data_IF_848331128777
#
_entry.id   IF_848331128777
#
_cell.length_a   1.000
_cell.length_b   1.000
_cell.length_c   1.000
_cell.angle_alpha   90.00
_cell.angle_beta   90.00
_cell.angle_gamma   90.00
#
_symmetry.space_group_name_H-M   'P 1'
#
loop_
_entity.id
_entity.type
_entity.pdbx_description
1 polymer ?
#
# COMPACT_ATOMS: atom_id res chain seq x y z
N UNK A 1 3.68 -2.16 -30.52
CA UNK A 1 2.84 -2.88 -29.37
C UNK A 1 4.18 -3.56 -28.55
N UNK A 2 4.38 -3.29 -27.53
CA UNK A 2 4.81 -4.19 -26.43
C UNK A 2 3.80 -4.94 -26.02
N UNK A 3 4.14 -6.16 -26.16
CA UNK A 3 3.47 -7.27 -25.17
C UNK A 3 3.84 -7.34 -23.85
N UNK A 4 2.98 -7.07 -22.98
CA UNK A 4 2.55 -7.35 -21.35
C UNK A 4 3.64 -8.63 -21.06
N UNK A 5 4.32 -8.54 -20.66
CA UNK A 5 5.08 -10.00 -19.64
C UNK A 5 3.87 -10.02 -18.36
N UNK A 6 3.05 -11.52 -18.55
CA UNK A 6 2.18 -11.66 -17.55
C UNK A 6 2.98 -12.22 -16.35
N UNK A 7 3.02 -11.43 -15.24
CA UNK A 7 4.21 -11.68 -14.18
C UNK A 7 3.94 -12.99 -13.61
N UNK A 8 4.50 -13.98 -14.08
CA UNK A 8 3.64 -15.03 -13.18
C UNK A 8 4.28 -15.06 -11.63
N UNK A 9 3.13 -15.05 -10.94
CA UNK A 9 3.52 -14.79 -9.45
C UNK A 9 3.35 -16.51 -8.84
N UNK A 10 4.16 -17.22 -9.11
CA UNK A 10 4.53 -18.46 -8.58
C UNK A 10 4.02 -18.60 -6.56
N UNK A 11 2.96 -18.44 -6.40
CA UNK A 11 1.91 -18.89 -4.99
C UNK A 11 2.54 -20.33 -4.63
N UNK A 12 3.93 -20.25 -4.28
CA UNK A 12 4.43 -21.81 -3.95
C UNK A 12 3.71 -22.03 -2.70
N UNK A 13 2.58 -22.89 -2.63
CA UNK A 13 1.35 -23.44 -1.46
C UNK A 13 2.55 -24.62 -1.09
N UNK A 14 3.35 -24.07 -0.19
CA UNK A 14 3.81 -25.73 0.99
C UNK A 14 3.55 -25.96 1.84
N UNK A 15 2.89 -27.02 1.86
CA UNK A 15 2.30 -27.53 2.98
C UNK A 15 3.03 -28.09 3.86
N UNK A 16 3.69 -27.41 4.52
CA UNK A 16 4.53 -27.40 5.94
C UNK A 16 3.19 -26.47 6.72
N UNK A 17 2.68 -26.98 7.77
CA UNK A 17 1.75 -26.88 9.04
C UNK A 17 1.22 -25.31 9.54
N UNK A 18 2.35 -24.50 8.84
CA UNK A 18 2.28 -23.17 9.15
C UNK A 18 1.70 -22.37 8.11
N UNK A 19 0.54 -22.10 8.12
CA UNK A 19 -0.34 -21.25 7.62
C UNK A 19 -0.38 -20.57 6.54
N UNK A 20 -1.00 -21.02 5.48
CA UNK A 20 -1.13 -20.45 4.16
C UNK A 20 -0.62 -19.27 4.24
N UNK A 21 0.44 -18.56 3.67
CA UNK A 21 0.77 -17.39 3.40
C UNK A 21 0.26 -17.01 2.51
N UNK A 22 -0.18 -15.35 2.62
CA UNK A 22 -1.20 -14.84 1.74
C UNK A 22 -0.61 -13.96 0.69
N UNK A 23 1.03 -13.62 0.93
CA UNK A 23 1.93 -12.91 0.03
C UNK A 23 2.80 -13.82 -0.53
N UNK A 24 3.33 -13.41 -1.58
CA UNK A 24 4.70 -13.93 -2.51
C UNK A 24 5.69 -13.61 -1.67
N UNK A 25 6.61 -14.79 -1.60
CA UNK A 25 7.86 -14.49 -1.44
C UNK A 25 8.60 -14.18 -3.01
N UNK A 26 8.20 -14.58 -4.23
CA UNK A 26 8.92 -14.52 -5.61
C UNK A 26 7.67 -13.73 -6.18
N UNK A 27 7.67 -12.77 -7.01
CA UNK A 27 6.96 -12.38 -8.45
C UNK A 27 7.62 -11.04 -8.95
N UNK A 28 7.52 -11.24 -10.08
CA UNK A 28 8.12 -10.15 -11.04
C UNK A 28 9.84 -10.31 -11.31
N UNK A 29 10.22 -11.30 -10.90
CA UNK A 29 11.65 -11.92 -10.88
C UNK A 29 12.42 -10.98 -9.74
N UNK A 30 11.34 -10.81 -8.62
CA UNK A 30 11.90 -10.47 -7.48
C UNK A 30 12.00 -11.20 -6.35
N UNK A 31 12.52 -11.42 -5.12
CA UNK A 31 12.45 -11.69 -3.88
C UNK A 31 12.24 -11.23 -2.68
N UNK A 32 11.14 -11.63 -1.50
CA UNK A 32 10.44 -10.96 -0.87
C UNK A 32 10.60 -11.23 0.50
N UNK A 33 11.14 -10.10 1.45
CA UNK A 33 11.10 -10.72 3.24
C UNK A 33 10.50 -9.61 3.68
N UNK A 34 10.03 -10.25 4.85
CA UNK A 34 8.18 -9.70 5.56
C UNK A 34 8.98 -9.35 7.26
N UNK A 35 8.52 -8.45 7.91
CA UNK A 35 9.04 -8.82 9.14
C UNK A 35 7.79 -9.71 10.03
N UNK A 36 7.56 -9.56 11.25
CA UNK A 36 7.10 -10.28 12.04
C UNK A 36 5.25 -10.14 11.80
N UNK A 37 4.73 -8.65 11.61
CA UNK A 37 3.79 -8.25 11.34
C UNK A 37 3.56 -8.40 9.72
N UNK A 38 4.02 -9.55 8.95
CA UNK A 38 4.21 -9.20 7.56
C UNK A 38 4.26 -8.19 6.65
N UNK A 39 5.01 -7.11 6.67
CA UNK A 39 4.86 -5.69 5.99
C UNK A 39 6.20 -6.20 5.47
N UNK A 40 6.16 -5.88 4.23
CA UNK A 40 7.56 -6.04 3.53
C UNK A 40 8.83 -5.21 3.16
N UNK A 41 9.84 -6.06 4.45
CA UNK A 41 11.01 -5.39 4.75
C UNK A 41 12.06 -4.89 3.38
N UNK A 42 12.23 -5.92 2.65
CA UNK A 42 13.11 -6.17 1.67
C UNK A 42 12.44 -6.66 0.35
N UNK A 43 12.93 -5.93 -0.73
CA UNK A 43 12.71 -6.76 -1.58
C UNK A 43 14.20 -6.98 -2.49
N UNK A 44 14.46 -8.21 -3.37
CA UNK A 44 15.69 -8.27 -3.97
C UNK A 44 15.34 -8.73 -5.56
N UNK A 45 16.35 -7.60 -6.16
CA UNK A 45 16.06 -8.02 -7.93
C UNK A 45 17.72 -9.01 -8.22
N UNK A 46 17.48 -9.93 -9.08
CA UNK A 46 18.48 -10.46 -9.31
C UNK A 46 19.85 -11.20 -7.75
N UNK A 47 19.14 -11.05 -7.18
CA UNK A 47 19.94 -11.53 -5.58
C UNK A 47 21.13 -10.50 -5.29
N UNK A 48 21.27 -9.49 -6.06
CA UNK A 48 22.26 -7.93 -6.03
C UNK A 48 21.73 -6.67 -5.78
N UNK A 49 20.58 -6.22 -6.55
CA UNK A 49 19.80 -5.11 -6.29
C UNK A 49 18.78 -5.14 -5.05
N UNK A 50 19.28 -4.63 -4.06
CA UNK A 50 18.25 -4.55 -2.78
C UNK A 50 17.58 -2.96 -2.72
N UNK A 51 16.46 -3.05 -1.82
CA UNK A 51 15.31 -2.04 -1.61
C UNK A 51 14.87 -2.62 -0.28
N UNK A 52 15.47 -1.60 0.48
CA UNK A 52 14.93 -1.87 2.11
C UNK A 52 13.77 -0.87 2.40
N UNK A 53 12.87 -1.42 3.19
CA UNK A 53 11.40 -0.36 3.36
C UNK A 53 11.54 -0.45 4.92
N UNK A 54 10.64 0.67 5.00
CA UNK A 54 10.28 0.38 6.94
C UNK A 54 9.05 1.38 6.77
N UNK A 55 8.16 0.88 7.44
CA UNK A 55 6.75 1.23 7.26
C UNK A 55 6.27 1.75 9.08
N UNK A 56 5.48 2.80 9.46
CA UNK A 56 4.90 3.12 10.11
C UNK A 56 3.86 1.91 11.00
N UNK A 57 3.47 2.23 12.35
CA UNK A 57 2.36 1.28 12.79
C UNK A 57 1.24 0.90 12.02
N UNK A 58 0.83 1.42 11.30
CA UNK A 58 -0.43 1.82 10.55
C UNK A 58 -0.08 1.50 8.63
N UNK A 59 0.98 0.96 8.44
CA UNK A 59 1.40 1.09 7.09
C UNK A 59 1.64 1.56 6.45
N UNK A 60 1.98 2.96 6.19
CA UNK A 60 2.65 3.89 5.40
C UNK A 60 4.25 3.51 5.52
N UNK A 61 3.85 3.98 3.97
CA UNK A 61 5.87 3.85 3.88
C UNK A 61 6.23 5.33 4.69
N UNK A 62 7.72 4.86 5.35
CA UNK A 62 7.95 6.24 6.08
C UNK A 62 9.94 6.18 5.71
N UNK A 63 10.24 5.35 5.12
CA UNK A 63 11.50 5.25 4.63
C UNK A 63 11.82 4.10 3.77
N UNK A 64 12.92 4.76 3.07
CA UNK A 64 13.08 3.57 1.49
C UNK A 64 14.60 3.56 1.21
N UNK A 65 15.74 2.57 1.14
CA UNK A 65 16.80 2.71 0.60
C UNK A 65 16.63 2.07 -0.43
N UNK A 66 16.86 1.84 -1.63
CA UNK A 66 16.78 1.74 -2.92
C UNK A 66 18.22 1.70 -3.75
N UNK A 67 19.16 0.45 -3.61
CA UNK A 67 20.59 0.35 -4.15
C UNK A 67 20.53 0.58 -5.55
N UNK A 68 19.48 0.16 -6.11
CA UNK A 68 19.62 0.39 -7.62
C UNK A 68 19.62 1.57 -8.01
N UNK A 69 18.50 2.35 -7.45
CA UNK A 69 18.25 3.47 -7.71
C UNK A 69 19.95 4.55 -7.47
N UNK A 70 20.26 3.96 -6.04
CA UNK A 70 21.68 4.36 -5.32
C UNK A 70 20.60 5.60 -4.76
N UNK A 71 19.13 5.72 -3.79
CA UNK A 71 18.78 6.44 -3.31
C UNK A 71 18.32 6.25 -1.93
N UNK A 72 18.33 6.88 -1.38
CA UNK A 72 17.10 6.97 0.55
C UNK A 72 16.44 8.11 0.48
N UNK A 73 15.45 7.35 0.46
CA UNK A 73 14.47 8.48 0.72
C UNK A 73 13.23 8.67 2.35
N UNK A 74 12.71 9.02 2.57
CA UNK A 74 12.06 10.00 3.69
C UNK A 74 10.74 10.39 3.15
N UNK A 75 9.58 9.88 3.68
CA UNK A 75 8.31 10.15 3.36
C UNK A 75 7.49 11.12 4.91
N UNK A 76 7.24 12.23 4.76
CA UNK A 76 6.84 13.14 5.69
C UNK A 76 5.15 12.88 6.06
N UNK A 77 4.63 12.52 6.55
CA UNK A 77 3.11 12.72 6.86
C UNK A 77 2.62 13.39 8.03
N UNK A 78 1.94 14.17 7.36
CA UNK A 78 0.71 14.91 8.61
C UNK A 78 -0.53 14.86 8.48
N UNK A 79 -1.06 14.43 9.48
CA UNK A 79 -2.53 13.96 10.00
C UNK A 79 -2.88 12.67 9.20
N UNK A 80 -1.72 12.05 8.69
CA UNK A 80 -2.68 10.70 7.77
C UNK A 80 -2.27 11.03 6.05
N UNK A 81 -1.81 12.24 5.77
CA UNK A 81 -1.65 12.58 4.54
C UNK A 81 -0.11 12.69 4.38
N UNK A 82 0.14 12.11 3.19
CA UNK A 82 1.49 12.47 2.65
C UNK A 82 1.92 13.86 1.97
N UNK A 83 2.64 14.60 3.11
CA UNK A 83 2.57 16.03 2.95
C UNK A 83 4.44 16.50 2.00
N UNK A 84 5.36 15.83 2.13
CA UNK A 84 6.88 16.15 1.75
C UNK A 84 7.03 14.70 1.37
N UNK A 85 8.11 14.53 0.80
CA UNK A 85 9.29 13.60 -0.14
C UNK A 85 10.60 14.45 0.45
N UNK A 86 11.11 13.66 1.08
CA UNK A 86 12.89 14.08 1.26
C UNK A 86 13.88 12.54 0.69
N UNK A 87 14.32 12.98 -0.21
CA UNK A 87 15.15 12.45 -1.45
C UNK A 87 16.47 12.53 -1.67
N UNK A 88 17.77 11.73 -1.27
CA UNK A 88 19.33 11.95 -0.93
C UNK A 88 19.64 10.58 -1.82
N UNK A 89 21.20 11.05 -2.48
CA UNK A 89 21.73 9.66 -3.11
C UNK A 89 22.43 9.14 -1.86
N UNK A 90 22.27 7.78 -2.38
CA UNK A 90 23.50 6.88 -1.58
C UNK A 90 24.86 7.37 -0.72
N UNK A 91 25.15 7.67 -2.49
CA UNK A 91 27.04 8.57 -1.83
C UNK A 91 26.83 9.76 -3.10
N UNK A 92 27.13 10.99 -1.69
CA UNK A 92 26.80 12.49 -1.85
C UNK A 92 25.88 13.09 -0.69
N UNK A 93 25.65 13.97 -0.92
CA UNK A 93 25.12 15.11 0.47
C UNK A 93 24.09 15.89 -0.07
N UNK A 94 24.05 16.60 -1.17
CA UNK A 94 22.71 17.47 -1.71
C UNK A 94 21.40 16.15 -1.69
N UNK A 95 20.19 16.60 -1.32
CA UNK A 95 18.50 15.86 -0.93
C UNK A 95 18.25 17.28 -1.79
N UNK A 96 17.53 16.54 -2.39
CA UNK A 96 15.75 16.91 -2.92
C UNK A 96 14.71 16.66 -2.67
N UNK A 97 14.16 18.04 -2.14
CA UNK A 97 12.93 17.98 -1.15
C UNK A 97 11.97 18.17 -2.15
N UNK A 98 10.68 17.27 -1.88
CA UNK A 98 9.37 17.80 -2.77
C UNK A 98 8.05 17.76 -1.84
N UNK A 99 7.44 18.63 -2.39
CA UNK A 99 6.14 18.12 -1.43
C UNK A 99 4.75 17.99 -1.94
N UNK A 100 3.96 17.32 -1.93
CA UNK A 100 3.11 16.07 -2.12
C UNK A 100 1.92 17.07 -2.11
N UNK A 101 0.79 16.90 -3.13
CA UNK A 101 -0.58 17.42 -3.05
C UNK A 101 -1.39 15.93 -3.25
N UNK A 102 -2.23 15.51 -2.02
CA UNK A 102 -2.94 14.50 -2.36
C UNK A 102 -4.36 14.58 -2.41
N UNK A 103 -5.07 13.78 -3.40
CA UNK A 103 -6.79 13.54 -3.44
C UNK A 103 -6.90 12.84 -1.88
N UNK A 104 -8.31 13.29 -1.64
CA UNK A 104 -9.11 13.02 -0.36
C UNK A 104 -8.56 11.61 -0.04
N UNK A 105 -8.45 10.64 -0.79
CA UNK A 105 -8.04 9.37 -0.59
C UNK A 105 -6.47 9.36 -0.29
N UNK A 106 -5.80 10.25 -0.14
CA UNK A 106 -4.11 10.05 0.23
C UNK A 106 -3.62 9.70 -1.14
N UNK A 107 -3.86 9.32 -2.14
CA UNK A 107 -3.19 9.53 -3.84
C UNK A 107 -2.14 10.57 -4.19
N UNK A 108 -1.25 10.60 -4.20
CA UNK A 108 -0.52 11.91 -4.91
C UNK A 108 -0.54 12.38 -5.82
N UNK A 109 -1.25 13.46 -6.31
CA UNK A 109 -1.68 13.86 -7.27
C UNK A 109 -0.84 15.00 -8.10
N UNK A 110 -0.03 15.68 -7.32
CA UNK A 110 0.75 16.32 -7.79
C UNK A 110 2.15 16.51 -6.80
N UNK A 111 3.39 16.80 -7.21
CA UNK A 111 4.80 16.96 -6.76
C UNK A 111 5.17 18.59 -7.04
N UNK A 112 5.62 19.65 -6.24
CA UNK A 112 5.98 20.77 -5.83
C UNK A 112 7.59 20.94 -5.81
N UNK A 113 7.93 21.50 -5.99
CA UNK A 113 9.48 21.88 -5.23
C UNK A 113 9.59 22.81 -4.56
N UNK A 114 10.75 23.46 -4.08
CA UNK A 114 10.47 24.16 -2.51
C UNK A 114 10.70 25.86 -2.99
N UNK A 115 10.55 25.99 -4.63
CA UNK A 115 10.04 27.92 -5.25
C UNK A 115 8.44 27.18 -5.48
N UNK A 116 7.82 26.03 -5.27
CA UNK A 116 6.10 26.02 -5.80
C UNK A 116 6.29 25.54 -6.65
N UNK A 117 6.94 25.12 -8.10
CA UNK A 117 7.16 25.07 -9.38
C UNK A 117 6.55 23.36 -9.69
N UNK A 118 5.30 23.03 -10.04
CA UNK A 118 5.12 21.82 -10.44
C UNK A 118 6.62 20.68 -11.13
N UNK A 119 6.79 20.10 -10.44
CA UNK A 119 7.96 19.12 -10.95
C UNK A 119 6.83 17.56 -11.30
N UNK A 120 5.82 16.81 -10.98
CA UNK A 120 5.56 15.68 -11.03
C UNK A 120 4.00 16.19 -11.19
N UNK A 121 3.30 15.22 -12.10
CA UNK A 121 1.65 14.96 -11.53
C UNK A 121 1.94 13.22 -12.01
N UNK A 122 0.30 13.28 -11.37
CA UNK A 122 -0.07 11.82 -11.08
C UNK A 122 -1.51 11.60 -11.50
N UNK A 123 -1.65 10.72 -12.90
CA UNK A 123 -3.35 10.47 -13.07
C UNK A 123 -4.02 9.05 -12.22
N UNK A 124 -4.45 8.67 -12.03
CA UNK A 124 -5.35 7.91 -11.46
C UNK A 124 -6.56 7.27 -11.96
N UNK A 125 -6.69 6.21 -12.37
CA UNK A 125 -8.44 6.03 -12.67
C UNK A 125 -8.96 5.24 -11.45
N UNK A 126 -10.40 5.52 -11.33
CA UNK A 126 -10.84 4.94 -10.09
C UNK A 126 -9.91 3.48 -9.61
N UNK A 127 -9.58 2.83 -9.75
CA UNK A 127 -9.20 1.91 -9.67
C UNK A 127 -7.75 1.16 -9.34
N UNK A 128 -6.88 3.06 -9.42
CA UNK A 128 -5.57 3.38 -9.14
C UNK A 128 -4.98 3.25 -10.04
N UNK A 129 -5.36 3.00 -11.55
CA UNK A 129 -4.17 2.82 -12.90
C UNK A 129 -3.53 4.04 -13.34
N UNK A 130 -2.28 3.94 -13.35
CA UNK A 130 -2.00 5.38 -12.91
C UNK A 130 -1.36 5.55 -14.54
N UNK A 131 -1.84 6.81 -15.07
CA UNK A 131 -2.00 6.70 -16.83
C UNK A 131 -0.82 7.24 -17.02
N UNK A 132 -0.48 8.46 -16.51
CA UNK A 132 0.82 9.13 -17.48
C UNK A 132 1.81 9.13 -16.77
N UNK A 133 2.41 8.10 -15.93
CA UNK A 133 3.57 7.36 -15.88
C UNK A 133 3.53 6.33 -15.21
N UNK A 134 4.88 5.40 -15.39
CA UNK A 134 5.03 4.05 -14.65
C UNK A 134 5.02 4.18 -13.25
N UNK A 135 4.96 2.95 -12.30
CA UNK A 135 5.01 2.82 -11.14
C UNK A 135 6.53 3.06 -10.86
N UNK A 136 6.97 3.62 -9.90
CA UNK A 136 8.10 4.03 -9.51
C UNK A 136 8.13 3.31 -7.54
N UNK A 137 7.87 2.45 -7.25
CA UNK A 137 7.87 2.27 -6.00
C UNK A 137 8.55 3.31 -4.63
N UNK A 138 7.66 4.38 -4.77
CA UNK A 138 6.93 5.16 -3.97
C UNK A 138 5.30 4.99 -3.60
N UNK A 139 5.09 5.97 -2.54
CA UNK A 139 4.05 5.94 -2.43
C UNK A 139 2.89 6.35 -3.28
N UNK A 140 1.94 5.55 -3.57
CA UNK A 140 0.86 6.21 -5.47
C UNK A 140 -0.83 6.10 -4.69
N UNK A 141 -1.02 5.14 -5.53
CA UNK A 141 -2.74 5.04 -4.89
C UNK A 141 -2.85 5.00 -3.37
N UNK A 142 -3.75 5.82 -3.32
CA UNK A 142 -4.34 5.49 -1.71
C UNK A 142 -3.18 5.79 -0.87
N UNK A 143 -1.97 5.99 -1.63
CA UNK A 143 -1.01 5.89 -0.05
C UNK A 143 0.08 4.48 -0.23
N UNK A 144 -0.08 3.88 -0.68
CA UNK A 144 0.26 2.39 -0.91
C UNK A 144 0.91 2.37 -2.04
N UNK A 145 2.77 1.75 -1.48
CA UNK A 145 3.73 1.34 -2.71
C UNK A 145 3.08 1.19 -3.52
N UNK A 146 3.52 1.26 -5.18
CA UNK A 146 3.21 1.10 -6.76
C UNK A 146 4.57 0.83 -6.50
N UNK A 147 4.29 -1.14 -7.16
CA UNK A 147 5.71 -1.58 -7.68
C UNK A 147 6.04 -1.61 -9.04
N UNK A 148 7.05 -1.14 -8.89
CA UNK A 148 7.79 -0.88 -10.40
C UNK A 148 7.69 -2.26 -11.03
N UNK A 149 8.39 -3.21 -10.44
CA UNK A 149 8.82 -4.56 -11.17
C UNK A 149 7.51 -5.59 -11.02
N UNK A 150 6.34 -5.20 -10.89
CA UNK A 150 5.57 -6.60 -10.80
C UNK A 150 4.19 -5.41 -11.42
N UNK A 151 4.24 -4.13 -11.64
CA UNK A 151 3.16 -3.53 -12.09
C UNK A 151 1.74 -3.45 -11.01
N UNK A 152 2.06 -3.83 -9.52
CA UNK A 152 0.83 -4.01 -8.64
C UNK A 152 1.26 -2.87 -7.69
N UNK A 153 0.15 -2.97 -6.71
CA UNK A 153 0.13 -1.90 -5.91
C UNK A 153 0.03 -2.81 -4.25
N UNK A 154 1.51 -2.40 -3.79
CA UNK A 154 1.34 -2.98 -2.69
C UNK A 154 0.84 -2.79 -1.04
N UNK A 155 -0.12 -3.56 -0.78
CA UNK A 155 -0.96 -2.94 0.15
C UNK A 155 -0.70 -3.92 1.63
N UNK A 156 0.12 -3.44 1.97
CA UNK A 156 1.12 -4.69 3.15
C UNK A 156 0.53 -6.12 3.16
N UNK A 157 -0.68 -6.61 3.71
CA UNK A 157 -1.37 -7.61 3.65
C UNK A 157 -1.90 -8.41 2.19
N UNK A 158 -1.97 -7.88 1.30
CA UNK A 158 -2.18 -8.24 -0.25
C UNK A 158 -1.47 -7.32 -1.51
N UNK A 159 -1.42 -8.51 -2.48
CA UNK A 159 -1.26 -7.48 -3.75
C UNK A 159 -2.49 -6.95 -3.94
N UNK A 160 -2.44 -6.00 -4.54
CA UNK A 160 -3.45 -5.44 -6.20
C UNK A 160 -3.41 -5.32 -6.99
N UNK A 161 -3.94 -5.84 -7.92
CA UNK A 161 -3.89 -5.59 -9.04
C UNK A 161 -4.96 -4.18 -9.60
N UNK A 162 -4.21 -3.19 -9.74
CA UNK A 162 -5.03 -1.99 -10.38
C UNK A 162 -5.42 -2.11 -11.65
N UNK A 163 -5.46 -3.04 -12.93
CA UNK A 163 -5.72 -2.99 -14.11
C UNK A 163 -7.00 -3.86 -13.93
N UNK A 164 -7.86 -4.92 -13.12
CA UNK A 164 -8.66 -5.55 -13.19
C UNK A 164 -9.34 -4.92 -11.77
N UNK A 165 -8.71 -4.25 -11.04
CA UNK A 165 -9.47 -3.76 -9.75
C UNK A 165 -9.80 -4.65 -8.81
N UNK A 166 -8.73 -5.88 -8.47
CA UNK A 166 -9.01 -6.72 -7.49
C UNK A 166 -7.74 -7.27 -6.67
N UNK A 167 -8.00 -7.76 -5.65
CA UNK A 167 -6.65 -8.37 -4.92
C UNK A 167 -6.04 -9.71 -5.65
N UNK A 168 -5.14 -9.90 -5.73
CA UNK A 168 -4.73 -11.73 -5.84
C UNK A 168 -4.48 -12.61 -5.10
N UNK A 169 -5.29 -12.05 -3.65
CA UNK A 169 -5.09 -13.46 -2.85
C UNK A 169 -6.31 -13.34 -2.03
N UNK A 170 -6.83 -14.14 -1.54
CA UNK A 170 -7.91 -14.10 -0.78
C UNK A 170 -7.87 -13.27 0.19
N UNK A 171 -8.60 -12.39 1.24
CA UNK A 171 -8.62 -11.86 2.10
C UNK A 171 -8.71 -12.90 3.49
N UNK A 172 -7.46 -12.39 4.24
CA UNK A 172 -7.57 -13.46 5.52
C UNK A 172 -8.62 -13.49 6.47
N UNK A 173 -9.39 -12.23 6.52
CA UNK A 173 -10.70 -11.81 7.30
C UNK A 173 -11.79 -12.45 6.48
N UNK A 174 -12.55 -13.63 7.14
CA UNK A 174 -13.58 -14.23 6.83
C UNK A 174 -14.86 -13.52 6.30
N UNK A 175 -15.44 -14.28 5.56
CA UNK A 175 -17.04 -13.73 5.51
C UNK A 175 -17.65 -13.62 6.77
N UNK A 176 -18.55 -12.28 7.17
CA UNK A 176 -19.32 -12.20 8.58
C UNK A 176 -20.56 -13.63 8.08
N UNK A 177 -20.76 -14.11 9.33
CA UNK A 177 -21.86 -15.44 8.75
C UNK A 177 -22.92 -14.66 9.04
N UNK A 178 -23.70 -13.35 9.83
CA UNK A 178 -24.78 -13.02 9.70
C UNK A 178 -25.66 -12.27 9.29
N UNK A 179 -24.37 -10.98 8.22
CA UNK A 179 -24.33 -10.16 7.52
C UNK A 179 -23.94 -10.43 5.91
N UNK A 180 -23.45 -11.73 5.81
CA UNK A 180 -22.50 -11.82 4.57
C UNK A 180 -21.85 -10.90 3.91
N UNK A 181 -21.48 -9.95 4.84
CA UNK A 181 -20.49 -9.09 4.61
C UNK A 181 -18.96 -10.09 4.53
N UNK A 182 -17.65 -9.36 3.57
CA UNK A 182 -16.67 -10.17 2.79
C UNK A 182 -16.64 -11.62 2.18
N UNK A 183 -18.40 -11.60 1.20
CA UNK A 183 -18.52 -12.94 0.84
C UNK A 183 -17.33 -12.80 -0.60
N UNK A 184 -17.46 -11.91 -1.18
CA UNK A 184 -16.19 -11.87 -2.08
C UNK A 184 -14.54 -11.53 -1.27
N UNK A 185 -14.07 -11.90 -1.00
CA UNK A 185 -12.65 -11.94 -0.48
C UNK A 185 -11.49 -11.84 -1.46
N UNK A 186 -11.90 -10.96 -2.67
CA UNK A 186 -10.94 -10.12 -3.39
C UNK A 186 -11.20 -9.07 -3.92
N UNK A 187 -12.60 -8.52 -3.61
CA UNK A 187 -12.82 -7.38 -3.78
C UNK A 187 -12.10 -5.89 -2.88
N UNK A 188 -12.15 -5.00 -3.90
CA UNK A 188 -11.04 -3.96 -2.93
C UNK A 188 -12.26 -2.96 -2.63
N UNK A 189 -12.27 -2.21 -1.23
CA UNK A 189 -13.59 -0.70 -1.36
C UNK A 189 -14.27 -1.18 -1.81
N UNK A 190 -15.11 -2.41 -1.39
CA UNK A 190 -16.55 -2.80 -1.64
C UNK A 190 -17.18 -2.47 -2.92
N UNK A 191 -15.97 -2.76 -3.96
CA UNK A 191 -16.34 -1.76 -5.46
C UNK A 191 -16.90 -0.38 -5.86
N UNK A 192 -16.96 0.50 -4.71
CA UNK A 192 -16.46 1.89 -4.58
C UNK A 192 -15.30 2.55 -4.16
N UNK A 193 -14.27 2.29 -5.12
CA UNK A 193 -12.81 2.66 -4.84
C UNK A 193 -12.85 4.41 -4.74
N UNK A 194 -14.23 5.14 -5.19
CA UNK A 194 -14.05 6.53 -5.10
C UNK A 194 -14.30 7.08 -3.39
N UNK A 195 -15.23 6.35 -2.98
CA UNK A 195 -15.14 6.56 -1.32
C UNK A 195 -14.42 5.63 -0.16
N UNK A 196 -14.24 4.31 -0.84
CA UNK A 196 -13.53 3.78 0.36
C UNK A 196 -11.90 3.22 -0.09
N UNK A 197 -11.09 2.84 1.24
CA UNK A 197 -9.98 2.73 0.55
C UNK A 197 -9.53 1.56 1.73
N UNK A 198 -9.12 0.28 1.45
CA UNK A 198 -8.16 -0.36 2.16
C UNK A 198 -6.76 -0.45 2.78
N UNK A 199 -6.50 0.33 4.39
CA UNK A 199 -5.44 0.78 4.44
C UNK A 199 -4.79 -0.40 4.79
N UNK A 200 -4.93 -1.40 4.70
CA UNK A 200 -3.96 -2.51 5.19
C UNK A 200 -4.15 -3.83 3.84
N UNK A 201 -5.02 -3.39 3.28
CA UNK A 201 -5.33 -5.05 2.56
C UNK A 201 -5.69 -5.76 3.73
N UNK A 202 -6.81 -5.68 4.52
CA UNK A 202 -7.99 -6.15 4.98
C UNK A 202 -9.49 -5.73 5.50
N UNK A 203 -9.26 -4.46 4.98
CA UNK A 203 -10.17 -3.49 5.12
C UNK A 203 -11.49 -3.24 4.29
N UNK A 204 -12.38 -3.51 3.97
CA UNK A 204 -12.89 -3.12 2.49
C UNK A 204 -13.81 -2.05 3.44
N UNK A 205 -14.24 -1.49 3.88
CA UNK A 205 -15.13 -0.06 4.22
C UNK A 205 -14.20 1.18 5.39
N UNK A 206 -13.05 0.62 4.81
CA UNK A 206 -12.11 1.43 5.88
C UNK A 206 -12.10 2.82 5.02
N UNK A 207 -12.47 4.40 5.75
CA UNK A 207 -12.05 5.63 5.00
C UNK A 207 -11.16 5.85 5.94
N UNK A 208 -10.07 6.99 5.21
CA UNK A 208 -9.41 7.87 5.64
C UNK A 208 -9.87 8.42 6.89
N UNK A 209 -8.80 8.49 7.69
CA UNK A 209 -9.85 9.36 9.00
C UNK A 209 -10.80 10.70 8.83
N UNK A 210 -12.27 10.66 8.77
CA UNK A 210 -13.06 11.47 9.65
C UNK A 210 -13.32 10.97 10.58
N UNK A 211 -13.14 10.71 11.76
CA UNK A 211 -14.18 10.75 13.01
C UNK A 211 -14.94 9.26 13.08
N UNK A 212 -14.74 8.57 13.04
CA UNK A 212 -15.16 7.34 13.74
C UNK A 212 -14.24 5.89 14.48
N UNK A 213 -13.99 6.61 15.64
CA UNK A 213 -13.08 5.91 16.75
C UNK A 213 -13.89 6.54 17.91
N UNK A 214 -14.99 6.93 17.79
CA UNK A 214 -15.87 7.35 19.42
C UNK A 214 -17.12 6.48 19.38
N UNK A 215 -17.54 6.31 18.48
CA UNK A 215 -19.08 5.07 18.55
C UNK A 215 -18.56 3.71 18.80
N UNK A 216 -17.80 3.21 18.46
CA UNK A 216 -17.75 1.34 18.81
C UNK A 216 -17.34 0.98 20.00
N UNK A 217 -16.74 1.77 20.95
CA UNK A 217 -15.93 1.64 22.70
C UNK A 217 -17.11 1.80 23.12
N UNK A 218 -17.68 3.07 23.34
CA UNK A 218 -18.67 3.76 24.00
C UNK A 218 -20.04 2.19 24.17
N UNK A 219 -20.59 2.00 22.79
CA UNK A 219 -21.63 0.77 22.89
C UNK A 219 -21.15 -0.52 23.74
N UNK A 220 -19.30 -0.72 23.73
CA UNK A 220 -19.55 -1.87 24.40
C UNK A 220 -19.59 -1.54 26.14
N UNK A 221 -19.46 -0.31 26.51
CA UNK A 221 -19.19 0.15 28.12
C UNK A 221 -20.16 0.52 28.32
N UNK A 222 -21.74 1.01 27.79
CA UNK A 222 -22.70 1.75 28.07
C UNK A 222 -23.61 0.32 27.87
N UNK A 223 -22.95 -0.99 27.32
CA UNK A 223 -24.22 -2.36 27.40
C UNK A 223 -23.45 -3.06 28.91
N UNK A 224 -22.30 -3.15 29.19
CA UNK A 224 -22.17 -3.28 30.53
C UNK A 224 -22.22 -2.38 31.64
N UNK A 225 -22.56 -1.35 31.70
CA UNK A 225 -23.27 -0.61 33.02
C UNK A 225 -24.57 -0.70 32.85
N UNK A 226 -25.45 -0.75 32.62
CA UNK A 226 -27.26 -1.29 31.84
C UNK A 226 -27.19 -2.68 32.69
N UNK A 227 -26.29 -3.31 32.56
CA UNK A 227 -26.67 -5.02 33.60
C UNK A 227 -26.28 -4.74 35.13
N UNK A 228 -26.44 -3.84 35.72
CA UNK A 228 -25.51 -4.13 37.15
C UNK A 228 -26.50 -3.02 37.97
N UNK A 229 -27.51 -2.18 37.58
CA UNK A 229 -28.77 -2.23 38.47
C UNK A 229 -29.93 -3.13 38.89
#
# INVERSE_FOLDING_TARGET
>A
MPRSVLATAHLRRRRDGRGSRHRPRRAGGQDYRYDAQGRRVRSDVGGAQRRYSLYAQDGRLLWQRDEVAGTRSVNVYLSGSLVAEYRRPLSGTTASLGFLHTDPLGSPIAKTDAAGAVVETSEYEPYGLLLNRANDDRPGYTGHVMDSATGLTYMQQRYYDSQIGWFLSVDPVTADTVTGWNFNRYNYAANNPYKFKDPDGRCIWCIAEIIVRSAIVSMIVDVMVQKKN
#
